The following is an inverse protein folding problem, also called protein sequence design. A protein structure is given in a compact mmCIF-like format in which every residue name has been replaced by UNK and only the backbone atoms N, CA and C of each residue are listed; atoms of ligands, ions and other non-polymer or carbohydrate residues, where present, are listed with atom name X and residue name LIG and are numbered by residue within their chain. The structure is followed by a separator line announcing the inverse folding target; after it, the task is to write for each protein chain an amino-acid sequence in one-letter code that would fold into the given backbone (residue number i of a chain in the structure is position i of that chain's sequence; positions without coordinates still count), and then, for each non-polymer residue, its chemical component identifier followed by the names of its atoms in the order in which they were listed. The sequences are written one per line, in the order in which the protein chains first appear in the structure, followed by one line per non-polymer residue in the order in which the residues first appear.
data_IF_704132480875
#
_entry.id   IF_704132480875
#
_cell.length_a   1.000
_cell.length_b   1.000
_cell.length_c   1.000
_cell.angle_alpha   90.00
_cell.angle_beta   90.00
_cell.angle_gamma   90.00
#
_symmetry.space_group_name_H-M   'P 1'
#
loop_
_entity.id
_entity.type
_entity.pdbx_description
1 polymer ?
#
# COMPACT_ATOMS: atom_id res chain seq x y z
N UNK A 1 31.94 9.04 17.09
CA UNK A 1 31.05 9.49 18.45
C UNK A 1 30.44 7.95 18.42
N UNK A 2 30.00 7.60 19.31
CA UNK A 2 29.55 6.51 19.52
C UNK A 2 27.99 6.55 19.91
N UNK A 3 26.86 7.16 19.82
CA UNK A 3 25.60 6.61 19.70
C UNK A 3 25.34 5.62 20.55
N UNK A 4 24.87 5.77 22.35
CA UNK A 4 24.38 4.90 22.80
C UNK A 4 22.63 4.53 22.51
N UNK A 5 22.35 3.80 22.49
CA UNK A 5 20.81 3.73 22.69
C UNK A 5 20.14 4.15 23.99
N UNK A 6 19.32 5.42 24.39
CA UNK A 6 18.57 5.78 24.84
C UNK A 6 17.15 4.63 25.49
N UNK A 7 17.48 3.63 25.84
CA UNK A 7 16.69 2.94 26.48
C UNK A 7 16.28 3.66 27.72
N UNK A 8 15.17 4.60 27.56
CA UNK A 8 14.12 4.97 28.54
C UNK A 8 13.37 3.68 29.15
N UNK A 9 13.88 3.35 30.21
CA UNK A 9 12.97 2.25 31.15
C UNK A 9 11.79 2.57 31.75
N UNK A 10 10.47 3.16 30.74
CA UNK A 10 9.39 3.44 31.71
C UNK A 10 9.31 2.14 32.65
N UNK A 11 9.13 2.42 33.89
CA UNK A 11 9.27 1.88 35.05
C UNK A 11 7.57 1.50 35.16
N UNK A 12 6.67 0.32 34.21
CA UNK A 12 5.11 0.53 34.37
C UNK A 12 5.04 -1.08 35.74
N UNK A 13 4.81 0.40 36.67
CA UNK A 13 4.82 -1.12 37.97
C UNK A 13 3.84 -1.88 38.03
N UNK A 14 3.67 -2.97 38.43
CA UNK A 14 2.66 -4.13 38.94
C UNK A 14 1.50 -3.98 38.75
N UNK A 15 0.78 -3.47 37.46
CA UNK A 15 -0.92 -3.69 36.95
C UNK A 15 -0.69 -4.60 35.78
N UNK A 16 0.35 -5.12 35.15
CA UNK A 16 0.34 -5.82 33.85
C UNK A 16 0.18 -7.63 34.04
N UNK A 17 -1.71 -7.70 34.44
CA UNK A 17 -1.64 -9.47 34.26
C UNK A 17 -2.73 -9.41 32.91
N UNK A 18 -3.16 -8.37 32.08
CA UNK A 18 -4.18 -8.58 31.08
C UNK A 18 -3.52 -8.01 29.69
N UNK A 19 -3.52 -8.84 29.05
CA UNK A 19 -3.13 -8.07 27.84
C UNK A 19 -4.34 -7.16 27.17
N UNK A 20 -4.01 -6.19 26.24
CA UNK A 20 -5.20 -5.16 25.75
C UNK A 20 -5.26 -6.38 24.79
N UNK A 21 -7.04 -6.17 24.64
CA UNK A 21 -7.74 -6.96 23.43
C UNK A 21 -8.28 -5.78 22.52
N UNK A 22 -7.72 -6.49 20.94
CA UNK A 22 -8.49 -5.26 20.21
C UNK A 22 -9.03 -6.88 19.26
N UNK A 23 -10.13 -6.10 18.06
CA UNK A 23 -10.57 -6.86 17.26
C UNK A 23 -10.59 -6.10 15.56
N UNK A 24 -9.85 -7.15 14.79
CA UNK A 24 -10.19 -6.63 13.55
C UNK A 24 -11.71 -7.20 12.35
N UNK A 25 -11.50 -6.57 11.45
CA UNK A 25 -13.06 -7.04 11.21
C UNK A 25 -12.21 -6.84 9.46
N UNK A 26 -12.49 -7.50 8.49
CA UNK A 26 -11.72 -7.42 7.46
C UNK A 26 -12.91 -8.29 6.04
N UNK A 27 -12.98 -7.83 4.89
CA UNK A 27 -13.32 -8.47 3.97
C UNK A 27 -12.84 -9.90 3.53
N UNK A 28 -11.32 -9.44 3.17
CA UNK A 28 -10.68 -10.98 2.94
C UNK A 28 -9.21 -10.48 2.83
N UNK A 29 -7.91 -11.66 2.78
CA UNK A 29 -6.93 -11.22 3.23
C UNK A 29 -5.62 -11.85 2.46
N UNK A 30 -6.32 -13.31 2.46
CA UNK A 30 -5.34 -14.31 1.96
C UNK A 30 -6.32 -15.05 0.80
N UNK A 31 -7.69 -14.77 0.49
CA UNK A 31 -8.10 -15.23 -1.19
C UNK A 31 -7.31 -14.96 -1.95
N UNK A 32 -6.93 -13.26 -2.05
CA UNK A 32 -6.60 -12.64 -3.29
C UNK A 32 -5.02 -11.76 -3.17
N UNK A 33 -4.82 -12.16 -3.77
CA UNK A 33 -3.60 -10.91 -3.78
C UNK A 33 -3.69 -9.26 -4.02
N UNK A 34 -3.10 -8.46 -2.95
CA UNK A 34 -3.26 -7.07 -3.65
C UNK A 34 -2.54 -6.13 -2.84
N UNK A 35 -2.74 -4.85 -3.11
CA UNK A 35 -1.43 -3.57 -2.32
C UNK A 35 -2.83 -3.94 -0.73
N UNK A 36 -3.84 -3.53 -0.81
CA UNK A 36 -4.72 -3.38 0.54
C UNK A 36 -4.40 -4.83 1.33
N UNK A 37 -4.35 -5.91 0.57
CA UNK A 37 -4.01 -7.28 1.44
C UNK A 37 -2.38 -7.44 1.76
N UNK A 38 -1.73 -7.08 0.88
CA UNK A 38 -0.17 -6.36 1.34
C UNK A 38 -0.14 -5.55 2.65
N UNK A 39 -0.85 -4.89 2.73
CA UNK A 39 -1.27 -3.60 3.99
C UNK A 39 -1.09 -4.36 4.87
N UNK A 40 -2.61 -5.26 4.94
CA UNK A 40 -2.74 -5.55 6.08
C UNK A 40 -2.11 -6.58 6.70
N UNK A 41 -1.20 -7.65 6.03
CA UNK A 41 -0.03 -8.62 6.48
C UNK A 41 0.82 -7.71 6.95
N UNK A 42 1.23 -6.59 6.56
CA UNK A 42 1.83 -5.77 7.44
C UNK A 42 1.57 -5.02 8.93
N UNK A 43 0.71 -4.55 8.68
CA UNK A 43 -0.15 -4.52 10.18
C UNK A 43 0.12 -5.40 11.03
N UNK A 44 -0.25 -6.74 10.65
CA UNK A 44 -0.20 -8.34 11.53
C UNK A 44 1.00 -8.62 11.28
N UNK A 45 2.21 -8.50 10.53
CA UNK A 45 3.84 -8.47 10.84
C UNK A 45 3.80 -7.97 12.29
N UNK A 46 3.76 -6.52 12.27
CA UNK A 46 4.18 -5.55 13.12
C UNK A 46 3.42 -5.86 14.50
N UNK A 47 1.95 -5.92 14.28
CA UNK A 47 1.12 -6.33 15.37
C UNK A 47 1.69 -7.57 16.29
N UNK A 48 2.09 -8.51 16.20
CA UNK A 48 2.80 -9.35 16.45
C UNK A 48 4.05 -9.33 17.18
N UNK A 49 4.99 -8.59 16.66
CA UNK A 49 5.73 -8.10 17.86
C UNK A 49 5.32 -7.36 19.02
N UNK A 50 4.32 -6.82 18.85
CA UNK A 50 3.69 -6.54 20.50
C UNK A 50 2.78 -7.81 20.97
N UNK A 51 3.14 -8.98 20.88
CA UNK A 51 2.31 -10.14 21.35
C UNK A 51 2.37 -9.71 22.80
N UNK A 52 3.22 -9.48 23.62
CA UNK A 52 3.47 -9.81 24.99
C UNK A 52 2.27 -8.11 25.58
N UNK A 53 2.14 -7.21 24.93
CA UNK A 53 0.99 -6.52 25.24
C UNK A 53 -0.35 -6.13 24.50
N UNK A 54 -0.11 -6.92 23.49
CA UNK A 54 -1.67 -6.65 22.75
C UNK A 54 -2.38 -8.72 22.13
N UNK A 55 -3.13 -8.86 22.11
CA UNK A 55 -3.70 -9.87 21.57
C UNK A 55 -5.01 -9.47 20.82
N UNK A 56 -5.12 -10.12 20.16
CA UNK A 56 -6.59 -9.84 18.90
C UNK A 56 -7.61 -10.90 18.22
N UNK A 57 -8.67 -10.46 17.86
CA UNK A 57 -9.79 -11.44 17.56
C UNK A 57 -9.65 -10.93 15.88
N UNK A 58 -9.83 -11.47 14.84
CA UNK A 58 -9.60 -11.09 13.81
C UNK A 58 -10.68 -12.13 12.84
N UNK A 59 -11.82 -11.15 12.53
CA UNK A 59 -13.33 -11.68 11.37
C UNK A 59 -12.88 -11.66 9.90
N UNK A 60 -12.87 -12.46 8.97
CA UNK A 60 -12.72 -12.29 7.91
C UNK A 60 -14.16 -13.30 6.97
N UNK A 61 -14.41 -12.15 6.60
CA UNK A 61 -15.66 -12.26 5.85
C UNK A 61 -15.54 -13.26 4.49
N UNK A 62 -14.84 -13.14 3.62
CA UNK A 62 -14.58 -14.19 2.46
C UNK A 62 -13.78 -14.95 1.98
N UNK A 63 -12.66 -15.27 3.12
CA UNK A 63 -11.76 -16.08 3.36
C UNK A 63 -12.16 -17.55 3.79
N UNK A 64 -11.34 -18.68 3.49
CA UNK A 64 -11.70 -19.86 4.12
C UNK A 64 -11.13 -20.09 5.23
N UNK A 65 -11.01 -21.18 6.13
CA UNK A 65 -9.87 -21.71 6.94
C UNK A 65 -8.86 -22.43 6.43
N UNK A 66 -9.43 -22.75 5.00
CA UNK A 66 -8.51 -23.62 4.30
C UNK A 66 -7.67 -22.37 3.15
N UNK A 67 -7.32 -21.13 3.39
CA UNK A 67 -6.48 -19.99 2.86
C UNK A 67 -5.11 -20.17 3.85
N UNK A 68 -3.75 -20.37 3.22
CA UNK A 68 -2.94 -20.40 3.70
C UNK A 68 -2.67 -18.64 4.77
N UNK A 69 -2.71 -19.31 5.99
CA UNK A 69 -2.83 -18.24 7.14
C UNK A 69 -1.49 -17.78 7.80
N UNK A 70 -0.04 -17.31 7.30
CA UNK A 70 1.13 -17.23 8.39
C UNK A 70 0.96 -16.74 9.68
N UNK A 71 -0.44 -15.69 10.16
CA UNK A 71 -0.23 -15.32 11.04
C UNK A 71 -1.40 -15.93 12.20
N UNK A 72 -1.81 -16.52 11.88
CA UNK A 72 -2.08 -17.67 13.63
C UNK A 72 -1.67 -17.91 14.55
N UNK A 73 -1.99 -17.37 15.67
CA UNK A 73 -1.03 -17.51 16.82
C UNK A 73 -2.24 -17.46 17.83
N UNK A 74 -1.25 -17.75 19.13
CA UNK A 74 -2.33 -17.00 20.45
C UNK A 74 -2.85 -16.18 20.84
N UNK A 75 -1.91 -15.19 20.36
CA UNK A 75 -2.07 -13.26 20.23
C UNK A 75 -3.10 -13.23 19.34
N UNK A 76 -3.26 -13.75 18.03
CA UNK A 76 -3.68 -13.54 17.01
C UNK A 76 -4.75 -15.03 16.11
N UNK A 77 -6.38 -14.67 16.70
CA UNK A 77 -7.28 -15.79 16.34
C UNK A 77 -7.98 -15.16 15.16
N UNK A 78 -8.13 -16.14 14.46
CA UNK A 78 -8.71 -16.10 13.44
C UNK A 78 -10.14 -16.52 13.02
N UNK A 79 -11.24 -16.41 12.70
CA UNK A 79 -12.23 -16.79 12.53
C UNK A 79 -12.62 -16.59 11.32
N UNK A 80 -13.54 -17.21 10.29
CA UNK A 80 -13.51 -17.84 9.14
C UNK A 80 -15.11 -17.46 8.80
N UNK A 81 -15.62 -16.45 7.63
CA UNK A 81 -17.28 -16.59 7.17
C UNK A 81 -17.42 -16.90 5.97
N UNK A 82 -16.75 -16.93 5.11
CA UNK A 82 -16.90 -17.75 3.77
C UNK A 82 -17.78 -18.74 3.37
N UNK A 83 -19.11 -18.04 2.83
CA UNK A 83 -20.16 -18.86 2.50
C UNK A 83 -20.29 -18.56 1.01
N UNK A 84 -21.36 -19.93 1.13
CA UNK A 84 -21.84 -19.79 -0.65
C UNK A 84 -23.11 -18.64 -0.76
N UNK A 85 -23.44 -18.33 0.29
CA UNK A 85 -24.59 -17.45 0.29
C UNK A 85 -24.05 -15.71 1.10
N UNK A 86 -23.81 -14.77 0.38
CA UNK A 86 -22.79 -13.51 0.95
C UNK A 86 -23.41 -13.46 1.95
N UNK A 87 -25.46 -13.08 2.24
CA UNK A 87 -26.06 -12.72 3.46
C UNK A 87 -25.92 -13.94 4.46
N UNK A 88 -25.46 -15.26 4.08
CA UNK A 88 -25.05 -15.44 5.21
C UNK A 88 -24.34 -15.62 6.15
N UNK A 89 -23.08 -15.71 5.32
CA UNK A 89 -22.08 -15.20 5.60
C UNK A 89 -21.87 -14.10 6.78
N UNK A 90 -22.57 -12.92 5.85
CA UNK A 90 -22.49 -11.67 6.53
C UNK A 90 -23.03 -11.88 8.04
N UNK A 91 -24.43 -12.26 8.21
CA UNK A 91 -25.24 -12.81 9.51
C UNK A 91 -24.23 -13.71 10.25
N UNK A 92 -24.13 -14.52 9.76
CA UNK A 92 -22.98 -15.40 10.61
C UNK A 92 -22.09 -14.43 11.46
N UNK A 93 -21.06 -13.98 10.52
CA UNK A 93 -19.93 -13.14 11.19
C UNK A 93 -20.69 -11.91 12.32
N UNK A 94 -21.56 -11.59 11.80
CA UNK A 94 -22.40 -10.12 12.59
C UNK A 94 -22.72 -10.66 14.19
N UNK A 95 -22.96 -12.05 13.73
CA UNK A 95 -23.28 -13.00 15.32
C UNK A 95 -21.96 -13.31 15.78
N UNK A 96 -21.39 -13.61 15.30
CA UNK A 96 -19.86 -13.65 16.42
C UNK A 96 -19.04 -12.72 17.10
N UNK A 97 -19.27 -11.86 16.20
CA UNK A 97 -19.25 -10.55 16.13
C UNK A 97 -19.40 -9.92 17.38
N UNK A 98 -20.92 -9.66 17.73
CA UNK A 98 -21.27 -9.29 18.65
C UNK A 98 -21.13 -10.01 19.68
N UNK A 99 -21.18 -11.45 19.68
CA UNK A 99 -20.89 -11.81 20.90
C UNK A 99 -19.33 -12.08 21.30
N UNK A 100 -18.66 -11.79 20.84
CA UNK A 100 -17.08 -11.52 20.87
C UNK A 100 -16.87 -9.81 21.69
N UNK A 101 -17.91 -9.25 20.99
CA UNK A 101 -17.80 -7.71 21.55
C UNK A 101 -18.74 -7.47 23.14
N UNK A 102 -19.64 -8.10 23.36
CA UNK A 102 -20.50 -8.73 24.60
C UNK A 102 -19.48 -9.13 25.64
N UNK A 103 -18.58 -10.07 25.03
CA UNK A 103 -17.73 -11.23 26.26
C UNK A 103 -16.51 -10.88 26.35
N UNK A 104 -15.76 -10.32 25.23
CA UNK A 104 -14.55 -9.48 25.68
C UNK A 104 -13.83 -8.31 26.08
N UNK A 105 -15.39 -7.33 25.18
CA UNK A 105 -15.15 -5.82 25.93
C UNK A 105 -13.74 -5.42 25.17
N UNK A 106 -13.36 -5.14 23.86
CA UNK A 106 -12.28 -5.15 23.65
C UNK A 106 -12.03 -3.40 23.35
N UNK A 107 -10.74 -2.91 23.47
CA UNK A 107 -10.55 -1.81 23.56
C UNK A 107 -10.45 -0.77 22.38
N UNK A 108 -10.55 -1.51 21.60
CA UNK A 108 -10.53 -0.97 19.89
C UNK A 108 -11.14 -1.98 19.28
N UNK A 109 -11.68 -1.29 18.09
CA UNK A 109 -12.24 -2.55 16.78
C UNK A 109 -11.83 -1.83 15.37
N UNK A 110 -11.32 -2.64 14.91
CA UNK A 110 -10.39 -2.19 13.73
C UNK A 110 -11.06 -2.59 12.16
N UNK A 111 -12.08 -1.62 12.08
CA UNK A 111 -12.72 -2.15 10.64
C UNK A 111 -11.94 -1.87 9.27
N UNK A 112 -11.47 -2.82 8.99
CA UNK A 112 -10.84 -2.64 7.12
C UNK A 112 -11.09 -2.51 5.91
N UNK A 113 -12.74 -2.12 6.07
CA UNK A 113 -13.19 -1.59 4.88
C UNK A 113 -14.42 -1.01 4.74
N UNK A 114 -14.65 0.05 4.04
CA UNK A 114 -15.61 1.08 4.31
C UNK A 114 -16.84 0.10 4.16
N UNK A 115 -17.12 -0.81 3.31
CA UNK A 115 -18.32 -1.79 3.32
C UNK A 115 -18.62 -2.62 4.35
N UNK A 116 -17.76 -2.89 5.69
CA UNK A 116 -17.93 -3.13 6.93
C UNK A 116 -18.38 -2.05 8.04
N UNK A 117 -18.21 -0.81 7.65
CA UNK A 117 -17.94 0.48 8.82
C UNK A 117 -19.77 0.07 8.91
N UNK A 118 -20.76 -0.14 8.21
CA UNK A 118 -21.85 -0.13 8.78
C UNK A 118 -22.27 -1.34 9.95
N UNK A 119 -21.64 -2.00 9.60
CA UNK A 119 -21.91 -3.11 10.54
C UNK A 119 -21.55 -2.87 11.90
N UNK A 120 -20.10 -2.61 11.84
CA UNK A 120 -19.00 -2.06 12.44
C UNK A 120 -19.44 -1.23 13.39
N UNK A 121 -19.95 -0.42 13.69
CA UNK A 121 -20.71 1.30 13.87
C UNK A 121 -21.98 0.90 14.93
N UNK A 122 -22.86 -0.13 14.35
CA UNK A 122 -24.03 -0.66 14.71
C UNK A 122 -23.71 -1.58 15.55
N UNK A 123 -22.85 -2.09 15.87
CA UNK A 123 -22.40 -3.27 16.75
C UNK A 123 -21.87 -2.64 18.09
N UNK A 124 -20.90 -1.25 17.60
CA UNK A 124 -19.74 -1.23 18.39
C UNK A 124 -20.66 0.03 19.40
N UNK A 125 -21.40 1.02 18.40
CA UNK A 125 -21.80 2.01 19.16
C UNK A 125 -22.94 2.21 20.09
N UNK A 126 -23.80 1.11 20.21
CA UNK A 126 -24.38 0.63 21.64
C UNK A 126 -23.92 -0.04 22.78
N UNK A 127 -22.63 -0.38 22.47
CA UNK A 127 -21.73 -0.84 23.48
C UNK A 127 -20.72 0.09 24.12
N UNK A 128 -20.83 1.26 23.37
CA UNK A 128 -19.94 2.27 23.93
C UNK A 128 -18.18 1.88 23.96
N UNK A 129 -18.25 0.78 22.40
CA UNK A 129 -16.99 0.22 22.23
C UNK A 129 -16.31 1.00 21.27
N UNK A 130 -15.33 1.96 21.04
CA UNK A 130 -14.35 2.81 19.94
C UNK A 130 -14.43 1.92 19.05
N UNK A 131 -13.96 2.58 17.45
CA UNK A 131 -13.76 1.86 16.02
C UNK A 131 -13.29 2.89 15.69
N UNK A 132 -11.92 2.33 14.66
CA UNK A 132 -11.13 3.06 13.66
C UNK A 132 -11.22 2.14 12.30
N UNK A 133 -11.60 3.30 11.20
CA UNK A 133 -11.77 2.45 9.64
C UNK A 133 -10.17 2.85 9.32
N UNK A 134 -10.22 1.51 8.32
CA UNK A 134 -8.77 1.82 7.48
C UNK A 134 -9.39 2.48 6.32
N UNK A 135 -8.83 3.43 5.24
CA UNK A 135 -9.03 3.56 4.66
C UNK A 135 -7.90 3.17 3.23
N UNK A 136 -8.41 3.15 2.34
CA UNK A 136 -6.97 2.99 1.41
C UNK A 136 -7.20 4.07 -0.13
N UNK A 137 -7.87 4.45 -0.04
CA UNK A 137 -8.12 5.66 -1.84
C UNK A 137 -9.23 5.88 -2.23
N UNK A 138 -9.37 5.31 -3.41
CA UNK A 138 -10.64 5.28 -4.17
C UNK A 138 -12.14 5.47 -3.52
N UNK A 139 -12.28 3.87 -3.04
CA UNK A 139 -12.94 3.88 -1.99
C UNK A 139 -14.03 4.71 -1.15
N UNK A 140 -13.33 5.89 -0.98
CA UNK A 140 -13.49 7.40 0.03
C UNK A 140 -13.13 7.94 -0.63
N UNK A 141 -12.96 8.66 -1.79
CA UNK A 141 -12.20 9.57 -2.58
C UNK A 141 -13.75 10.64 -3.01
N UNK A 142 -14.62 9.94 -3.32
CA UNK A 142 -16.09 10.32 -3.56
C UNK A 142 -17.58 10.11 -2.74
N UNK A 143 -18.05 11.45 -3.13
CA UNK A 143 -19.47 10.84 -1.62
C UNK A 143 -19.88 9.66 -1.73
N UNK A 144 -19.50 9.17 -0.40
CA UNK A 144 -19.83 7.84 0.25
C UNK A 144 -21.92 7.69 0.22
N UNK A 145 -22.90 6.59 0.27
CA UNK A 145 -24.13 6.84 0.50
C UNK A 145 -24.25 7.01 2.12
N UNK A 146 -25.37 7.50 2.52
CA UNK A 146 -25.33 8.31 3.49
C UNK A 146 -25.23 7.36 4.70
N UNK A 147 -25.46 5.63 4.74
CA UNK A 147 -24.91 5.17 5.74
C UNK A 147 -23.66 4.76 6.57
N UNK A 148 -22.68 4.57 5.09
CA UNK A 148 -21.58 4.48 5.19
C UNK A 148 -20.55 5.81 5.25
N UNK A 149 -21.24 7.30 5.37
CA UNK A 149 -21.21 8.05 5.29
C UNK A 149 -21.16 8.27 6.81
N UNK A 150 -22.27 8.61 7.41
CA UNK A 150 -22.35 8.36 9.26
C UNK A 150 -21.71 7.49 9.25
N UNK A 151 -21.60 6.19 9.15
CA UNK A 151 -20.34 4.85 10.04
C UNK A 151 -19.19 5.64 9.93
N UNK A 152 -18.72 6.17 9.07
CA UNK A 152 -17.31 7.02 8.95
C UNK A 152 -17.16 7.92 9.50
N UNK A 153 -17.81 8.91 9.67
CA UNK A 153 -17.83 10.23 10.79
C UNK A 153 -18.16 9.94 11.93
N UNK A 154 -18.81 8.80 12.52
CA UNK A 154 -18.91 8.50 13.45
C UNK A 154 -18.01 7.57 14.21
N UNK A 155 -17.08 7.20 13.16
CA UNK A 155 -15.46 6.29 13.81
C UNK A 155 -15.19 7.24 14.96
N UNK A 156 -13.94 6.57 16.24
CA UNK A 156 -13.01 7.43 16.84
C UNK A 156 -11.90 8.01 16.29
N UNK A 157 -11.69 7.06 15.11
CA UNK A 157 -10.45 7.35 14.04
C UNK A 157 -10.62 7.09 12.97
N UNK A 158 -9.79 7.43 12.11
CA UNK A 158 -9.81 7.15 10.63
C UNK A 158 -8.07 6.81 10.56
N UNK A 159 -7.98 5.30 9.22
CA UNK A 159 -6.80 5.39 9.42
C UNK A 159 -6.73 5.59 8.05
N UNK A 160 -5.64 6.19 7.25
CA UNK A 160 -5.39 6.44 5.76
C UNK A 160 -4.17 6.34 5.18
N UNK A 161 -4.09 6.14 4.07
CA UNK A 161 -2.04 5.71 3.48
C UNK A 161 -1.68 6.84 3.24
N UNK A 162 -2.10 7.66 2.83
CA UNK A 162 -1.68 9.16 2.55
C UNK A 162 -2.26 10.35 2.83
N UNK A 163 -1.61 11.62 2.57
CA UNK A 163 -2.08 12.81 2.47
C UNK A 163 -3.06 13.40 1.39
N UNK A 164 -2.99 13.03 0.72
CA UNK A 164 -3.83 13.02 -0.52
C UNK A 164 -5.43 11.96 -0.56
N UNK A 165 -4.74 11.10 -0.13
CA UNK A 165 -6.23 10.08 0.47
C UNK A 165 -6.76 10.73 1.52
N UNK A 166 -6.18 10.92 2.75
CA UNK A 166 -6.62 12.09 3.36
C UNK A 166 -7.72 13.04 3.29
N UNK A 167 -6.78 14.01 2.39
CA UNK A 167 -7.89 14.97 2.23
C UNK A 167 -8.95 15.12 0.89
N UNK A 168 -8.51 14.20 -0.22
CA UNK A 168 -9.51 13.87 -0.85
C UNK A 168 -11.17 13.07 -0.24
N UNK A 169 -10.92 12.56 1.02
CA UNK A 169 -12.05 11.36 1.81
C UNK A 169 -12.64 12.71 2.75
N UNK A 170 -11.85 13.63 2.98
CA UNK A 170 -12.60 14.86 4.19
C UNK A 170 -13.31 15.37 3.08
N UNK A 171 -12.78 15.77 1.95
CA UNK A 171 -13.80 16.71 1.50
C UNK A 171 -14.87 16.13 0.77
N UNK A 172 -15.26 15.11 0.27
CA UNK A 172 -16.02 14.07 -0.18
C UNK A 172 -16.95 13.89 1.18
N UNK A 173 -16.85 13.79 1.96
CA UNK A 173 -17.47 13.30 2.98
C UNK A 173 -17.57 13.95 4.43
N UNK A 174 -16.95 14.94 4.45
CA UNK A 174 -17.49 16.02 5.13
C UNK A 174 -16.79 15.53 6.72
N UNK A 175 -15.52 14.99 6.36
CA UNK A 175 -14.72 14.53 7.67
C UNK A 175 -14.17 15.50 8.23
N UNK A 176 -13.96 15.18 9.88
CA UNK A 176 -13.27 16.01 10.65
C UNK A 176 -11.69 15.63 10.69
N UNK A 177 -10.44 16.16 9.58
CA UNK A 177 -9.55 15.72 9.92
C UNK A 177 -9.15 15.55 10.86
N UNK A 178 -9.12 15.99 12.10
CA UNK A 178 -8.48 16.07 13.13
C UNK A 178 -8.42 13.99 13.64
N UNK A 179 -9.37 13.60 12.88
CA UNK A 179 -9.78 11.80 13.70
C UNK A 179 -8.91 10.77 12.61
N UNK A 180 -8.66 11.58 11.46
CA UNK A 180 -7.96 11.06 10.19
C UNK A 180 -6.33 10.87 10.30
N UNK A 181 -6.07 9.79 10.85
CA UNK A 181 -4.86 9.74 11.11
C UNK A 181 -3.73 8.84 9.92
N UNK A 182 -2.21 9.31 9.84
CA UNK A 182 -1.44 8.82 8.83
C UNK A 182 -1.19 7.40 9.24
N UNK A 183 -0.92 6.58 8.29
CA UNK A 183 -0.47 5.02 8.32
C UNK A 183 -0.40 4.38 7.07
N UNK A 184 0.81 5.27 6.25
CA UNK A 184 1.53 5.13 5.14
C UNK A 184 2.09 3.55 4.87
N UNK A 185 2.37 2.64 4.07
CA UNK A 185 2.23 1.43 3.85
C UNK A 185 3.51 1.55 3.93
N UNK A 186 4.38 0.09 4.47
CA UNK A 186 5.22 -0.54 4.23
C UNK A 186 6.27 -1.08 3.39
N UNK A 187 7.80 -1.36 3.08
CA UNK A 187 8.64 -1.88 2.68
C UNK A 187 9.40 -3.23 2.94
N UNK A 188 9.37 -4.05 2.79
CA UNK A 188 9.84 -5.15 3.42
C UNK A 188 11.88 -5.00 2.76
N UNK A 189 12.62 -4.45 2.98
CA UNK A 189 13.99 -4.71 2.97
C UNK A 189 14.52 -5.20 2.92
N UNK A 190 14.50 -6.69 3.36
CA UNK A 190 14.92 -7.63 2.57
C UNK A 190 14.39 -8.56 1.81
N UNK A 191 13.15 -8.36 1.53
CA UNK A 191 12.79 -8.49 -0.11
C UNK A 191 13.29 -8.54 -0.83
N UNK A 192 13.35 -6.80 -1.02
CA UNK A 192 13.32 -5.95 -1.85
C UNK A 192 14.52 -5.29 -1.63
N UNK A 193 16.11 -6.06 -1.89
CA UNK A 193 17.32 -5.33 -2.25
C UNK A 193 18.08 -5.29 -3.74
N UNK A 194 18.94 -3.78 -4.02
CA UNK A 194 19.73 -3.95 -5.03
C UNK A 194 20.21 -5.31 -5.55
N UNK A 195 21.31 -5.39 -6.84
CA UNK A 195 21.81 -6.54 -7.39
C UNK A 195 21.90 -6.77 -8.32
N UNK A 196 22.53 -7.32 -9.35
CA UNK A 196 23.38 -7.76 -10.28
C UNK A 196 21.85 -7.96 -11.17
N UNK A 197 21.92 -7.34 -12.39
CA UNK A 197 20.94 -7.85 -13.44
C UNK A 197 21.07 -9.19 -13.67
N UNK A 198 19.64 -10.19 -13.74
CA UNK A 198 19.77 -11.22 -14.02
C UNK A 198 20.41 -11.80 -15.34
N UNK A 199 21.23 -12.38 -15.94
CA UNK A 199 21.60 -12.61 -17.23
C UNK A 199 20.06 -13.49 -18.42
N UNK A 200 19.52 -14.27 -17.55
CA UNK A 200 18.67 -14.93 -17.84
C UNK A 200 17.19 -14.57 -18.59
N UNK A 201 16.98 -13.04 -17.52
CA UNK A 201 15.79 -12.01 -17.51
C UNK A 201 16.49 -10.73 -18.90
N UNK A 202 17.66 -11.02 -18.55
CA UNK A 202 18.17 -10.05 -20.11
C UNK A 202 18.31 -10.38 -21.19
N UNK A 203 18.36 -12.14 -21.85
CA UNK A 203 17.86 -12.29 -22.70
C UNK A 203 16.54 -12.72 -23.07
N UNK A 204 15.66 -13.62 -22.09
CA UNK A 204 14.30 -13.25 -22.35
C UNK A 204 13.47 -12.23 -22.94
N UNK A 205 14.08 -11.09 -22.48
CA UNK A 205 13.37 -10.03 -22.80
C UNK A 205 13.96 -9.05 -23.72
N UNK A 206 15.29 -9.25 -24.22
CA UNK A 206 15.89 -9.22 -25.46
C UNK A 206 16.34 -7.39 -24.80
N UNK A 207 16.70 -7.26 -23.62
CA UNK A 207 17.66 -6.04 -23.11
C UNK A 207 18.99 -5.99 -22.74
N UNK A 208 19.62 -7.20 -23.95
CA UNK A 208 21.13 -6.95 -24.11
C UNK A 208 21.66 -4.79 -24.27
N UNK A 209 22.50 -4.41 -23.05
CA UNK A 209 22.77 -3.03 -23.88
C UNK A 209 21.53 -2.00 -23.67
N UNK A 210 20.50 -2.55 -23.22
CA UNK A 210 19.63 -1.41 -23.08
C UNK A 210 19.46 -0.29 -22.23
N UNK A 211 18.79 0.74 -21.86
CA UNK A 211 18.58 1.44 -20.72
C UNK A 211 17.14 0.90 -20.72
N UNK A 212 17.29 0.34 -19.44
CA UNK A 212 15.50 -0.49 -19.32
C UNK A 212 14.27 0.65 -18.23
N UNK A 213 13.63 1.37 -18.79
CA UNK A 213 12.38 1.69 -18.53
C UNK A 213 11.36 0.51 -17.80
N UNK A 214 10.54 0.48 -16.70
CA UNK A 214 10.05 -0.26 -16.47
C UNK A 214 8.59 -0.03 -15.58
N UNK A 215 8.00 -0.34 -15.69
CA UNK A 215 6.40 -0.30 -15.00
C UNK A 215 5.60 -1.84 -14.39
N UNK A 216 5.04 -1.79 -13.31
CA UNK A 216 4.36 -2.76 -12.97
C UNK A 216 3.26 -2.23 -12.52
N UNK A 217 1.68 -2.49 -13.26
CA UNK A 217 0.56 -1.93 -13.15
C UNK A 217 -0.04 -3.21 -13.86
N UNK A 218 -1.40 -3.29 -13.15
CA UNK A 218 -2.56 -4.12 -13.93
C UNK A 218 -3.19 -3.50 -15.02
N UNK A 219 -3.33 -3.72 -16.27
CA UNK A 219 -3.32 -3.37 -17.71
C UNK A 219 -4.70 -3.60 -17.57
N UNK A 220 -5.78 -3.27 -17.06
CA UNK A 220 -7.04 -3.83 -16.94
C UNK A 220 -7.52 -1.66 -17.51
N UNK A 221 -8.74 -2.21 -18.58
CA UNK A 221 -9.24 -0.54 -19.22
C UNK A 221 -9.52 0.17 -18.47
N UNK A 222 -9.72 0.06 -17.25
CA UNK A 222 -10.46 1.00 -15.89
C UNK A 222 -9.64 1.55 -15.40
N UNK A 223 -8.11 1.02 -15.77
CA UNK A 223 -7.00 1.73 -14.91
C UNK A 223 -6.17 2.22 -15.97
N UNK A 224 -6.76 2.75 -16.82
CA UNK A 224 -5.76 4.11 -17.66
C UNK A 224 -5.09 5.09 -17.35
N UNK A 225 -5.70 4.96 -15.66
CA UNK A 225 -4.36 6.30 -15.03
C UNK A 225 -3.30 5.55 -14.08
N UNK A 226 -3.16 4.31 -14.66
CA UNK A 226 -1.74 3.84 -14.12
C UNK A 226 -0.49 4.75 -15.36
N UNK A 227 -0.85 5.02 -16.43
CA UNK A 227 -0.25 5.94 -16.97
C UNK A 227 0.80 5.28 -17.88
N UNK A 228 0.83 4.09 -18.64
CA UNK A 228 1.23 3.24 -19.41
C UNK A 228 1.38 3.44 -20.48
N UNK A 229 0.25 3.99 -21.38
CA UNK A 229 -0.19 4.62 -22.26
C UNK A 229 0.49 6.23 -22.68
N UNK A 230 0.85 6.95 -21.23
CA UNK A 230 1.79 8.44 -21.29
C UNK A 230 3.43 7.60 -21.41
N UNK A 231 3.84 6.51 -20.79
CA UNK A 231 5.19 6.57 -21.34
C UNK A 231 5.50 5.91 -22.34
N UNK A 232 4.58 5.17 -23.08
CA UNK A 232 4.55 4.55 -24.40
C UNK A 232 4.57 5.61 -25.91
N UNK A 233 3.51 6.96 -25.26
CA UNK A 233 3.72 8.23 -26.01
C UNK A 233 5.53 8.96 -25.72
N UNK A 234 5.80 9.04 -24.50
CA UNK A 234 7.41 9.54 -24.26
C UNK A 234 8.67 8.75 -25.22
N UNK A 235 8.26 7.75 -25.23
CA UNK A 235 9.64 6.55 -25.76
C UNK A 235 10.04 6.96 -26.99
N UNK A 236 9.07 7.73 -27.83
CA UNK A 236 10.16 8.62 -29.33
C UNK A 236 10.74 9.59 -29.11
N UNK A 237 10.44 10.13 -28.12
CA UNK A 237 11.58 11.08 -27.29
C UNK A 237 12.80 11.04 -26.93
N UNK A 238 12.25 10.62 -26.01
CA UNK A 238 13.81 9.32 -25.10
C UNK A 238 14.12 8.35 -25.78
N UNK A 239 13.43 7.82 -26.88
CA UNK A 239 14.83 7.38 -28.12
C UNK A 239 15.64 8.33 -28.46
N UNK A 240 15.45 9.52 -28.81
CA UNK A 240 16.20 10.46 -29.45
C UNK A 240 17.82 10.73 -29.16
N UNK A 241 17.75 10.58 -27.44
CA UNK A 241 18.42 10.81 -26.61
C UNK A 241 18.99 9.40 -26.40
N UNK A 242 18.26 8.37 -25.91
CA UNK A 242 18.76 6.91 -25.52
C UNK A 242 18.48 5.77 -26.91
N UNK A 243 19.08 5.68 -28.06
CA UNK A 243 18.35 5.00 -29.23
C UNK A 243 18.53 3.16 -28.46
N UNK A 244 19.04 3.33 -27.39
CA UNK A 244 19.04 1.46 -26.90
C UNK A 244 17.71 1.47 -25.62
N UNK A 245 16.85 2.94 -25.67
CA UNK A 245 15.71 2.64 -24.61
C UNK A 245 14.96 1.32 -24.75
N UNK A 246 14.52 0.59 -23.96
CA UNK A 246 13.53 -0.27 -23.72
C UNK A 246 12.76 0.18 -23.00
N UNK A 247 10.92 -0.50 -22.73
CA UNK A 247 10.28 -0.41 -21.61
C UNK A 247 9.63 -1.46 -21.44
N UNK A 248 9.90 -2.40 -19.91
CA UNK A 248 9.01 -3.21 -19.58
C UNK A 248 8.12 -3.04 -19.18
N UNK A 249 7.03 -3.71 -18.85
CA UNK A 249 5.66 -3.48 -18.89
C UNK A 249 5.16 -4.74 -18.05
N UNK A 250 5.52 -4.74 -16.62
CA UNK A 250 4.88 -6.18 -16.00
C UNK A 250 3.40 -6.54 -15.78
N UNK A 251 2.74 -6.64 -15.95
CA UNK A 251 1.22 -7.32 -15.72
C UNK A 251 0.47 -7.62 -16.50
N UNK A 252 -0.91 -7.81 -16.16
CA UNK A 252 -1.92 -8.13 -17.37
C UNK A 252 -3.36 -7.63 -16.70
N UNK A 253 -4.12 -7.65 -17.87
CA UNK A 253 -5.12 -7.42 -18.60
C UNK A 253 -5.78 -6.86 -19.58
N UNK A 254 -7.03 -6.55 -20.23
CA UNK A 254 -7.44 -6.56 -21.18
C UNK A 254 -7.30 -5.21 -22.34
N UNK A 255 -6.45 -3.91 -21.35
CA UNK A 255 -5.65 -3.31 -22.27
C UNK A 255 -4.40 -3.07 -23.08
N UNK A 256 -3.76 -4.55 -22.87
CA UNK A 256 -2.58 -4.60 -23.29
C UNK A 256 -2.72 -4.33 -25.07
N UNK A 257 -4.19 -5.28 -25.86
CA UNK A 257 -3.77 -5.32 -27.00
C UNK A 257 -4.04 -3.38 -27.23
N UNK A 258 -4.85 -2.56 -26.61
CA UNK A 258 -4.95 -1.10 -26.85
C UNK A 258 -3.24 -0.77 -27.05
N UNK A 259 -2.38 -0.95 -26.03
CA UNK A 259 -1.46 -0.28 -25.50
C UNK A 259 -0.26 -0.85 -26.72
N UNK A 260 -0.42 -2.32 -26.89
CA UNK A 260 0.81 -2.67 -28.35
C UNK A 260 0.30 -2.02 -29.57
N UNK A 261 -1.01 -1.51 -29.96
CA UNK A 261 -1.59 -1.08 -30.76
C UNK A 261 -1.07 0.66 -31.08
N UNK A 262 -1.07 0.96 -30.04
CA UNK A 262 -0.22 2.53 -29.58
C UNK A 262 1.54 2.21 -30.27
N UNK A 263 1.91 1.28 -29.53
CA UNK A 263 3.31 1.57 -29.86
C UNK A 263 3.71 0.88 -31.03
N UNK A 264 2.73 0.39 -31.43
CA UNK A 264 2.83 0.38 -32.93
C UNK A 264 2.57 1.49 -33.98
N UNK A 265 1.73 2.33 -33.30
CA UNK A 265 1.08 3.61 -34.40
C UNK A 265 2.36 4.71 -33.81
N UNK A 266 2.94 4.77 -33.06
CA UNK A 266 4.47 5.55 -32.65
C UNK A 266 5.56 5.12 -32.88
N UNK A 267 5.57 3.63 -33.84
CA UNK A 267 6.60 3.19 -34.40
C UNK A 267 7.60 2.86 -33.24
N UNK A 268 7.51 2.61 -32.25
CA UNK A 268 8.27 2.14 -30.82
C UNK A 268 7.61 0.44 -30.59
N UNK A 269 7.19 -0.25 -31.26
CA UNK A 269 6.60 -1.63 -30.87
C UNK A 269 8.12 -2.30 -30.60
N UNK A 270 9.14 -2.22 -31.41
CA UNK A 270 10.40 -3.05 -31.06
C UNK A 270 10.76 -2.58 -29.23
N UNK A 271 10.15 -1.61 -28.81
CA UNK A 271 10.83 -1.03 -28.15
C UNK A 271 10.05 -1.60 -26.06
N UNK A 272 8.96 -1.82 -26.29
CA UNK A 272 7.68 -2.12 -25.34
C UNK A 272 7.93 -3.53 -25.64
N UNK A 273 7.93 -4.12 -24.16
CA UNK A 273 8.25 -5.53 -23.94
C UNK A 273 6.79 -5.67 -22.81
N UNK A 274 5.83 -6.56 -23.08
CA UNK A 274 5.03 -6.98 -22.03
C UNK A 274 5.07 -8.36 -21.47
N UNK A 275 6.17 -8.22 -20.18
CA UNK A 275 6.51 -9.31 -19.53
C UNK A 275 4.91 -10.66 -19.21
N UNK A 276 3.81 -9.73 -19.28
CA UNK A 276 2.57 -10.53 -18.93
C UNK A 276 2.94 -10.73 -16.85
N UNK A 277 2.18 -11.21 -16.21
CA UNK A 277 1.82 -11.64 -14.84
C UNK A 277 3.36 -12.09 -14.17
N UNK A 278 3.78 -11.32 -13.33
CA UNK A 278 5.15 -11.97 -12.49
C UNK A 278 4.59 -12.08 -11.02
N UNK A 279 4.87 -13.37 -10.57
CA UNK A 279 4.74 -13.56 -9.14
C UNK A 279 5.51 -12.61 -8.22
N UNK A 280 4.80 -12.53 -7.18
CA UNK A 280 5.60 -11.39 -6.38
C UNK A 280 6.67 -11.96 -5.97
N UNK A 281 7.11 -12.86 -5.60
CA UNK A 281 8.56 -13.62 -5.68
C UNK A 281 9.59 -13.59 -6.78
N UNK A 282 9.35 -12.88 -7.51
CA UNK A 282 10.13 -12.72 -8.88
C UNK A 282 9.74 -11.55 -9.29
N UNK A 283 9.37 -10.71 -8.55
CA UNK A 283 9.42 -9.65 -8.75
C UNK A 283 10.80 -8.26 -8.55
N UNK A 284 11.06 -8.84 -7.30
CA UNK A 284 12.49 -8.31 -6.96
C UNK A 284 13.58 -8.35 -8.13
N UNK A 285 13.68 -9.36 -8.25
CA UNK A 285 14.86 -9.71 -10.04
C UNK A 285 14.27 -8.89 -10.72
N UNK A 286 13.20 -8.85 -11.54
CA UNK A 286 12.71 -7.62 -12.25
C UNK A 286 13.16 -6.13 -11.88
N UNK A 287 12.32 -5.78 -10.99
CA UNK A 287 13.01 -4.51 -10.82
C UNK A 287 14.49 -4.20 -10.22
N UNK A 288 15.26 -5.00 -10.43
CA UNK A 288 16.78 -4.95 -10.76
C UNK A 288 17.34 -5.18 -12.09
N UNK A 289 16.24 -5.39 -12.62
CA UNK A 289 16.41 -5.12 -14.54
C UNK A 289 16.39 -3.92 -14.67
N UNK A 290 15.39 -2.69 -13.91
CA UNK A 290 15.41 -1.61 -14.42
C UNK A 290 16.62 -0.51 -14.42
N UNK A 291 16.73 0.40 -15.10
CA UNK A 291 17.54 1.55 -14.86
C UNK A 291 16.57 3.02 -14.04
N UNK A 292 15.71 2.80 -14.99
CA UNK A 292 14.85 3.25 -13.93
C UNK A 292 12.56 3.18 -14.09
N UNK A 293 12.34 3.31 -12.86
CA UNK A 293 10.88 2.86 -12.79
C UNK A 293 9.66 3.93 -12.98
N UNK A 294 8.91 3.59 -13.94
CA UNK A 294 8.19 5.15 -14.66
C UNK A 294 6.82 4.35 -14.34
N UNK A 295 6.18 5.44 -13.53
CA UNK A 295 4.62 5.32 -13.43
C UNK A 295 3.78 6.94 -12.80
N UNK A 296 3.39 7.53 -13.93
CA UNK A 296 3.14 8.89 -14.29
C UNK A 296 1.67 8.58 -13.86
N UNK A 297 0.95 7.84 -12.67
CA UNK A 297 -0.23 7.22 -12.41
C UNK A 297 -0.97 8.49 -11.40
N UNK A 298 -2.18 8.09 -11.13
CA UNK A 298 -2.94 8.28 -9.89
C UNK A 298 -3.72 8.01 -8.77
N UNK A 299 -2.14 7.06 -7.68
CA UNK A 299 -2.36 6.41 -6.99
C UNK A 299 -3.17 7.21 -5.40
N UNK A 300 -3.11 6.47 -4.57
CA UNK A 300 -4.02 5.83 -3.09
C UNK A 300 -2.53 6.80 -2.76
N UNK A 301 -1.17 5.96 -2.47
CA UNK A 301 0.07 5.89 -1.96
C UNK A 301 1.00 5.57 -3.22
N UNK A 302 1.02 4.00 -3.37
CA UNK A 302 2.23 3.36 -4.63
C UNK A 302 3.26 2.84 -4.22
N UNK A 303 2.69 1.64 -2.90
CA UNK A 303 3.66 0.55 -2.61
C UNK A 303 4.97 0.82 -3.81
N UNK A 304 4.63 0.28 -4.95
CA UNK A 304 5.49 -0.09 -6.16
C UNK A 304 6.69 1.04 -6.25
N UNK A 305 6.20 2.13 -6.09
CA UNK A 305 7.70 2.87 -5.68
C UNK A 305 8.38 2.60 -4.70
N UNK A 306 8.12 2.18 -2.93
CA UNK A 306 8.74 1.55 -2.09
C UNK A 306 9.62 0.59 -2.84
N UNK A 307 9.51 -0.21 -3.25
CA UNK A 307 9.26 -1.88 -3.81
C UNK A 307 10.71 -1.28 -4.97
N UNK A 308 10.72 -0.59 -5.56
CA UNK A 308 11.89 -0.18 -6.59
C UNK A 308 12.87 0.54 -5.95
N UNK A 309 12.42 1.38 -5.08
CA UNK A 309 13.41 2.52 -4.29
C UNK A 309 14.36 1.54 -3.26
N UNK A 310 13.49 0.47 -2.87
CA UNK A 310 14.04 -0.35 -2.07
C UNK A 310 15.32 -1.31 -2.82
N UNK A 311 15.18 -1.92 -4.32
CA UNK A 311 15.96 -2.44 -4.92
C UNK A 311 17.10 -1.26 -5.63
N UNK A 312 16.78 0.06 -5.02
CA UNK A 312 18.11 1.31 -5.60
C UNK A 312 17.53 1.50 -6.61
N UNK A 313 16.01 1.65 -7.77
CA UNK A 313 15.82 1.89 -8.99
C UNK A 313 15.14 3.32 -8.65
N UNK A 314 15.85 4.46 -9.28
CA UNK A 314 14.77 5.81 -9.46
C UNK A 314 13.89 5.51 -9.74
N UNK A 315 12.63 6.70 -9.14
CA UNK A 315 11.11 6.57 -9.85
C UNK A 315 10.70 7.89 -9.82
N UNK A 316 10.43 7.22 -11.24
CA UNK A 316 8.94 8.52 -11.96
C UNK A 316 7.31 8.41 -11.13
N UNK A 317 6.10 9.22 -10.56
CA UNK A 317 5.54 9.60 -10.27
C UNK A 317 4.43 10.57 -10.80
N UNK A 318 3.27 10.60 -11.21
CA UNK A 318 2.33 12.03 -11.30
C UNK A 318 2.40 12.64 -10.05
N UNK A 319 2.06 13.91 -10.33
CA UNK A 319 1.96 15.31 -9.88
C UNK A 319 0.78 15.24 -8.55
N UNK A 320 -0.42 14.38 -9.13
CA UNK A 320 -1.33 15.13 -8.22
C UNK A 320 -2.03 13.64 -7.70
N UNK A 321 -1.26 13.01 -6.84
CA UNK A 321 -1.68 11.87 -6.29
C UNK A 321 -1.42 11.21 -5.04
N UNK A 322 -1.67 10.04 -4.21
CA UNK A 322 -1.01 10.25 -2.26
C UNK A 322 1.00 9.86 -2.88
N UNK A 323 1.28 9.10 -4.27
CA UNK A 323 2.51 8.96 -4.44
C UNK A 323 3.88 10.26 -3.59
N UNK A 324 3.46 11.36 -3.60
CA UNK A 324 3.53 12.55 -3.15
C UNK A 324 4.36 12.34 -1.26
N UNK A 325 4.03 11.69 -1.13
CA UNK A 325 4.25 10.55 0.42
C UNK A 325 5.51 9.85 0.13
N UNK A 326 5.33 8.51 -0.60
CA UNK A 326 6.55 7.57 -0.75
C UNK A 326 7.58 8.88 -1.59
N UNK A 327 7.37 9.74 -2.34
CA UNK A 327 8.51 10.45 -3.00
C UNK A 327 8.78 11.52 -1.97
N UNK A 328 8.49 11.68 -1.16
CA UNK A 328 8.84 12.83 0.25
C UNK A 328 8.65 14.31 -0.63
N UNK A 329 7.53 14.47 -1.47
CA UNK A 329 7.46 15.17 -2.20
C UNK A 329 7.83 15.80 -3.66
N UNK A 330 8.89 14.56 -4.10
CA UNK A 330 10.22 14.35 -4.83
C UNK A 330 11.54 14.65 -4.56
N UNK A 331 11.10 14.97 -2.91
CA UNK A 331 13.05 14.47 -2.57
C UNK A 331 13.79 12.77 -2.62
N UNK A 332 12.99 11.87 -3.69
CA UNK A 332 13.26 10.71 -3.51
C UNK A 332 12.62 10.21 -4.34
N UNK A 333 12.08 10.96 -5.52
CA UNK A 333 11.86 10.61 -6.95
C UNK A 333 11.12 11.47 -7.57
N UNK A 334 10.96 11.49 -9.03
CA UNK A 334 10.45 12.67 -9.98
C UNK A 334 8.80 12.96 -9.68
N UNK A 335 8.40 13.81 -9.80
CA UNK A 335 6.61 14.11 -10.14
C UNK A 335 6.38 15.10 -10.82
N UNK A 336 6.05 14.08 -12.00
CA UNK A 336 5.69 15.02 -13.28
C UNK A 336 3.61 15.22 -13.76
N UNK A 337 3.14 15.93 -14.28
CA UNK A 337 1.87 15.91 -14.72
C UNK A 337 1.96 15.08 -15.19
N UNK A 338 0.68 13.97 -14.66
CA UNK A 338 0.69 12.56 -14.97
C UNK A 338 -0.08 12.24 -16.02
N UNK A 339 -0.47 13.16 -17.19
CA UNK A 339 -0.75 12.67 -18.48
C UNK A 339 -0.12 13.73 -19.67
N UNK A 340 0.89 14.26 -19.27
CA UNK A 340 2.08 14.60 -19.75
C UNK A 340 3.42 14.32 -20.62
N UNK A 341 3.05 13.15 -22.12
CA UNK A 341 4.26 12.50 -22.41
C UNK A 341 5.69 13.34 -22.60
N UNK A 342 5.49 14.86 -22.60
CA UNK A 342 6.68 15.92 -22.93
C UNK A 342 7.52 15.65 -21.33
N UNK A 343 6.64 15.91 -20.22
CA UNK A 343 7.37 15.62 -18.71
C UNK A 343 7.34 14.72 -18.28
N UNK A 344 7.02 13.50 -18.91
CA UNK A 344 7.77 12.01 -18.56
C UNK A 344 8.94 11.92 -19.52
N UNK A 345 8.82 12.41 -20.91
CA UNK A 345 10.28 12.11 -21.61
C UNK A 345 11.52 12.95 -20.81
N UNK A 346 11.50 14.37 -20.48
CA UNK A 346 12.28 14.77 -20.37
C UNK A 346 12.68 14.02 -18.77
N UNK A 347 12.05 13.65 -18.27
CA UNK A 347 12.38 13.13 -16.87
C UNK A 347 13.08 11.98 -16.65
N UNK A 348 12.36 10.59 -17.64
CA UNK A 348 13.25 10.24 -17.73
C UNK A 348 14.99 9.87 -18.49
N UNK A 349 14.60 11.51 -19.38
CA UNK A 349 16.09 11.50 -20.08
C UNK A 349 17.19 11.71 -19.03
N UNK A 350 16.95 12.59 -17.85
CA UNK A 350 17.39 12.88 -16.32
C UNK A 350 17.55 12.22 -15.54
N UNK A 351 16.60 11.11 -15.55
CA UNK A 351 17.15 9.59 -14.32
C UNK A 351 18.31 9.02 -15.24
N UNK A 352 18.04 8.92 -16.66
CA UNK A 352 18.82 7.75 -16.99
C UNK A 352 20.37 8.35 -17.23
N UNK A 353 20.84 9.59 -17.43
CA UNK A 353 21.59 10.64 -17.39
C UNK A 353 22.15 10.23 -16.14
N UNK A 354 21.43 10.12 -14.97
CA UNK A 354 22.21 9.55 -13.73
C UNK A 354 22.82 10.48 -13.21
N UNK A 355 22.96 11.72 -13.30
CA UNK A 355 23.92 12.83 -12.44
C UNK A 355 23.04 13.50 -11.27
N UNK A 356 21.86 12.73 -11.11
CA UNK A 356 21.26 12.98 -9.70
C UNK A 356 20.94 12.48 -8.52
N UNK A 357 21.57 12.79 -7.03
CA UNK A 357 21.34 12.16 -6.09
C UNK A 357 20.70 10.98 -5.83
N UNK A 358 19.15 11.12 -7.01
CA UNK A 358 17.96 10.41 -6.77
C UNK A 358 18.40 9.25 -7.31
N UNK A 359 19.40 8.88 -8.20
CA UNK A 359 19.90 7.59 -8.69
C UNK A 359 21.49 7.49 -8.59
N UNK A 360 21.30 7.35 -7.53
CA UNK A 360 22.13 7.14 -6.29
C UNK A 360 21.19 5.75 -5.54
N UNK A 361 21.61 4.29 -6.12
CA UNK A 361 21.09 3.43 -5.44
C UNK A 361 21.26 2.93 -3.78
N UNK A 362 22.34 3.20 -2.98
CA UNK A 362 22.47 3.26 -2.00
C UNK A 362 21.54 3.98 -1.20
N UNK A 363 21.98 5.08 -0.78
CA UNK A 363 21.58 6.83 -0.80
C UNK A 363 19.77 6.39 -0.97
N UNK A 364 19.11 6.52 -2.36
CA UNK A 364 17.95 5.72 -2.22
C UNK A 364 17.30 4.99 -1.43
N UNK A 365 17.64 3.28 -1.36
CA UNK A 365 17.69 2.58 -0.82
C UNK A 365 17.67 3.10 0.97
N UNK A 366 18.61 3.77 1.29
CA UNK A 366 18.98 3.90 2.52
C UNK A 366 17.42 4.94 3.01
N UNK A 367 16.92 5.92 2.24
CA UNK A 367 15.95 6.62 2.70
C UNK A 367 14.60 5.80 2.95
N UNK A 368 14.84 5.40 1.63
CA UNK A 368 13.47 4.34 1.87
C UNK A 368 12.95 3.41 3.02
N UNK A 369 14.54 3.06 3.04
CA UNK A 369 13.92 1.75 4.43
C UNK A 369 14.21 2.41 5.67
N UNK A 370 14.59 3.47 5.90
CA UNK A 370 15.11 4.29 6.72
C UNK A 370 13.22 4.92 7.22
N UNK A 371 12.69 5.78 6.13
CA UNK A 371 10.71 6.70 6.18
C UNK A 371 10.29 5.43 6.29
N UNK A 372 10.00 4.28 5.65
CA UNK A 372 9.09 3.27 5.05
C UNK A 372 8.87 1.27 5.46
N UNK A 373 10.57 1.81 5.84
CA UNK A 373 10.61 0.31 6.12
C UNK A 373 9.90 -0.69 7.42
N UNK A 374 10.06 -2.11 7.71
CA UNK A 374 9.07 -2.68 8.71
C UNK A 374 9.44 -2.01 10.19
N UNK A 375 10.35 -1.51 10.58
CA UNK A 375 10.98 -1.07 12.16
C UNK A 375 9.95 0.22 11.84
N UNK A 376 10.41 1.08 10.79
CA UNK A 376 9.67 2.35 10.77
C UNK A 376 8.06 2.11 11.02
N UNK A 377 7.96 1.63 10.11
CA UNK A 377 6.15 0.84 10.33
C UNK A 377 6.01 0.36 11.54
N UNK A 378 6.76 -0.46 12.03
CA UNK A 378 6.19 -1.17 13.56
C UNK A 378 5.92 0.21 14.68
N UNK A 379 7.21 1.07 14.82
CA UNK A 379 7.24 2.16 15.27
C UNK A 379 6.18 3.00 15.07
N UNK A 380 5.32 3.16 13.94
CA UNK A 380 4.10 3.95 13.63
C UNK A 380 2.97 3.17 14.81
N UNK A 381 2.98 2.23 14.31
CA UNK A 381 1.60 1.35 14.38
C UNK A 381 1.59 1.34 15.95
N UNK A 382 2.92 1.46 16.60
CA UNK A 382 3.09 1.37 18.13
C UNK A 382 2.53 2.83 18.65
N UNK A 383 3.15 3.56 18.08
CA UNK A 383 2.35 5.03 18.58
C UNK A 383 1.01 4.88 18.53
N UNK A 384 0.08 4.18 17.17
CA UNK A 384 -1.06 4.63 16.98
C UNK A 384 -2.04 3.76 17.65
N UNK A 385 -1.48 2.45 18.37
CA UNK A 385 -2.05 1.63 19.20
C UNK A 385 -2.09 2.39 20.46
N UNK A 386 -1.03 2.79 20.90
CA UNK A 386 -1.10 3.57 22.24
C UNK A 386 -1.41 4.84 22.56
N UNK A 387 -1.97 6.16 21.10
CA UNK A 387 -2.73 6.77 21.23
C UNK A 387 -4.03 6.33 21.24
N UNK A 388 -4.71 4.89 21.33
CA UNK A 388 -6.30 4.47 21.06
C UNK A 388 -5.98 4.21 22.81
N UNK A 389 -5.58 4.13 23.71
CA UNK A 389 -5.38 3.65 25.29
C UNK A 389 -5.25 5.30 25.80
N UNK A 390 -5.12 6.37 25.32
CA UNK A 390 -5.06 7.78 26.60
C UNK A 390 -6.08 8.52 26.32
N UNK A 391 -6.87 8.39 24.67
CA UNK A 391 -7.79 9.38 25.51
C UNK A 391 -9.06 9.01 24.66
N UNK A 392 -10.30 8.28 25.78
CA UNK A 392 -11.15 8.17 25.38
C UNK A 392 -12.35 9.74 25.18
N UNK A 393 -12.35 10.61 26.36
CA UNK A 393 -13.26 11.46 26.61
C UNK A 393 -12.59 12.70 26.39
N UNK A 394 -11.75 13.15 25.66
CA UNK A 394 -11.44 14.44 25.45
C UNK A 394 -12.22 15.06 24.27
N UNK A 395 -13.58 15.49 24.09
CA UNK A 395 -14.28 15.81 23.38
C UNK A 395 -15.65 15.87 23.48
N UNK A 396 -15.57 17.01 24.29
CA UNK A 396 -17.04 17.77 24.68
C UNK A 396 -16.83 18.89 23.80
#
# INVERSE_FOLDING_TARGET
MRITPVTENLKLGDKVNKKTNHVFVFLEIFAHEGGIQSYIKDIFRAYLRFSQVYKAEVFLLRDSPDSLNPFEDENLKFHYFKNQSPYLGRLQMAAALLKCLLQSRPQQVFCGHINLAVLVQTLCQPLGIPYTVLTYGKEVWEPLKNQERHALTSANRIWTISRYSRDRACLANALNPKIVEMMPCAIDGDKFTPGCKQPELIQKYGLTGAKVLMTVARLWSGDIYKGVDVTIRALPQIAQVFPEVKYLVIGRGDDQPRLAKLAKNLGVSDRVMFAGFVATEELMEHYRLADAYIMPSQEGFGIVYLEAMACGVPVLSGDDDGSADPLQDGKLGWRVPHRSPDAVAAACIEMLQGDDQRCDQEWLREQAIALFGIDAFQQHLQKMLLSSVIDPFKSK
#
